data_IF_366491533901
#
_entry.id   IF_366491533901
#
_cell.length_a   1.000
_cell.length_b   1.000
_cell.length_c   1.000
_cell.angle_alpha   90.00
_cell.angle_beta   90.00
_cell.angle_gamma   90.00
#
_symmetry.space_group_name_H-M   'P 1'
#
loop_
_entity.id
_entity.type
_entity.pdbx_description
1 polymer ?
#
# COMPACT_ATOMS: atom_id res chain seq x y z
N UNK A 1 -8.40 -0.93 -37.36
CA UNK A 1 -8.10 -1.59 -36.30
C UNK A 1 -7.18 -1.12 -34.97
N UNK A 2 -7.21 -0.08 -34.18
CA UNK A 2 -6.51 0.53 -33.03
C UNK A 2 -6.10 -0.52 -32.08
N UNK A 3 -5.33 -0.52 -32.21
CA UNK A 3 -4.19 -1.84 -31.13
C UNK A 3 -4.27 -1.15 -29.79
N UNK A 4 -4.79 -1.25 -28.97
CA UNK A 4 -5.09 -0.75 -27.17
C UNK A 4 -3.14 -1.58 -27.12
N UNK A 5 -2.44 -0.16 -27.04
CA UNK A 5 -1.26 -0.07 -25.88
C UNK A 5 -1.50 -0.80 -25.10
N UNK A 6 -0.33 -2.24 -24.73
CA UNK A 6 -0.26 -3.32 -23.93
C UNK A 6 0.04 -2.27 -23.04
N UNK A 7 -0.51 -1.56 -21.68
CA UNK A 7 0.02 -0.98 -20.46
C UNK A 7 1.11 -2.11 -19.98
N UNK A 8 2.52 -1.36 -20.23
CA UNK A 8 3.53 -2.21 -19.96
C UNK A 8 3.39 -3.01 -18.68
N UNK A 9 3.86 -3.83 -18.88
CA UNK A 9 3.64 -4.93 -17.36
C UNK A 9 5.17 -4.41 -16.83
N UNK A 10 5.10 -4.28 -15.61
CA UNK A 10 6.06 -4.15 -14.73
C UNK A 10 6.16 -5.42 -14.05
N UNK A 11 7.86 -5.96 -13.95
CA UNK A 11 8.05 -6.85 -13.28
C UNK A 11 8.08 -6.38 -11.46
N UNK A 12 7.78 -7.10 -10.62
CA UNK A 12 7.84 -7.33 -9.25
C UNK A 12 8.13 -8.37 -8.64
N UNK A 13 8.65 -7.99 -7.48
CA UNK A 13 9.20 -9.16 -6.56
C UNK A 13 8.43 -8.30 -5.08
N UNK A 14 8.02 -9.13 -4.31
CA UNK A 14 7.78 -8.78 -2.86
C UNK A 14 7.91 -9.59 -1.96
N UNK A 15 9.60 -9.34 -0.80
CA UNK A 15 9.95 -10.38 -0.27
C UNK A 15 9.66 -10.16 1.85
N UNK A 16 8.99 -11.05 2.45
CA UNK A 16 8.93 -10.93 3.67
C UNK A 16 9.97 -11.59 4.35
N UNK A 17 10.15 -11.61 5.53
CA UNK A 17 10.90 -11.95 6.86
C UNK A 17 10.26 -12.03 7.90
N UNK A 18 10.11 -12.72 8.58
CA UNK A 18 9.28 -12.75 9.62
C UNK A 18 10.54 -12.47 10.81
N UNK A 19 10.29 -11.68 11.85
CA UNK A 19 8.81 -11.04 12.39
C UNK A 19 8.60 -9.68 11.87
N UNK A 20 9.24 -9.20 10.93
CA UNK A 20 9.04 -7.52 10.93
C UNK A 20 9.86 -7.39 9.38
N UNK A 21 10.41 -8.21 8.56
CA UNK A 21 11.32 -7.32 7.39
C UNK A 21 10.30 -7.41 6.17
N UNK A 22 10.26 -6.32 5.31
CA UNK A 22 9.37 -6.67 4.12
C UNK A 22 9.98 -5.84 3.20
N UNK A 23 10.44 -6.39 1.77
CA UNK A 23 10.16 -5.05 0.83
C UNK A 23 9.59 -5.74 -0.72
N UNK A 24 9.50 -4.37 -1.32
CA UNK A 24 8.99 -4.53 -2.63
C UNK A 24 9.83 -3.89 -3.54
N UNK A 25 9.95 -4.29 -4.79
CA UNK A 25 10.66 -3.66 -6.08
C UNK A 25 9.68 -3.83 -6.85
N UNK A 26 9.18 -2.92 -7.60
CA UNK A 26 8.56 -2.78 -9.06
C UNK A 26 9.55 -1.96 -10.09
N UNK A 27 9.57 -2.80 -11.15
CA UNK A 27 10.89 -2.32 -12.22
C UNK A 27 9.23 -2.17 -13.39
N UNK A 28 10.06 -0.97 -13.58
CA UNK A 28 9.17 -0.15 -14.55
C UNK A 28 10.31 0.27 -15.57
N UNK A 29 9.80 1.00 -16.88
CA UNK A 29 11.02 1.27 -17.87
C UNK A 29 11.20 1.89 -17.67
N UNK A 30 11.00 2.72 -17.38
CA UNK A 30 12.09 4.16 -16.56
C UNK A 30 12.74 4.24 -15.43
N UNK A 31 12.40 3.57 -14.36
CA UNK A 31 13.02 3.52 -13.05
C UNK A 31 12.51 2.27 -12.38
N UNK A 32 13.16 2.05 -11.19
CA UNK A 32 12.75 1.09 -10.11
C UNK A 32 11.99 2.11 -8.87
N UNK A 33 11.02 0.95 -8.33
CA UNK A 33 10.11 1.56 -7.27
C UNK A 33 10.60 0.76 -6.04
N UNK A 34 11.61 0.90 -4.82
CA UNK A 34 11.45 0.12 -3.74
C UNK A 34 11.07 0.79 -2.70
N UNK A 35 10.08 -0.06 -2.26
CA UNK A 35 9.38 -0.09 -0.45
C UNK A 35 10.18 -0.78 0.44
N UNK A 36 10.75 -0.54 1.24
CA UNK A 36 11.33 -1.48 2.14
C UNK A 36 11.03 -0.94 3.66
N UNK A 37 10.84 -1.91 4.31
CA UNK A 37 10.72 -1.48 6.28
C UNK A 37 12.03 -3.15 6.45
N UNK A 38 12.91 -2.47 7.23
CA UNK A 38 13.59 -3.33 7.69
C UNK A 38 13.66 -3.91 8.70
N UNK A 39 12.33 -3.76 9.67
CA UNK A 39 12.38 -4.26 10.82
C UNK A 39 12.19 -2.92 12.31
N UNK A 40 12.91 -1.90 11.51
CA UNK A 40 12.52 -0.73 12.61
C UNK A 40 12.40 0.67 11.69
N UNK A 41 13.13 1.25 10.58
CA UNK A 41 12.84 2.15 9.42
C UNK A 41 12.34 1.43 8.04
N UNK A 42 11.34 2.40 7.65
CA UNK A 42 10.46 2.71 6.79
C UNK A 42 11.32 3.29 5.31
N UNK A 43 11.49 3.34 4.29
CA UNK A 43 12.64 3.71 3.12
C UNK A 43 11.93 3.57 1.83
N UNK A 44 11.96 4.47 0.85
CA UNK A 44 11.85 3.91 -0.61
C UNK A 44 12.56 4.71 -1.06
N UNK A 45 12.84 4.65 -2.46
CA UNK A 45 13.26 4.56 -3.99
C UNK A 45 12.94 4.65 -4.64
N UNK A 46 13.09 5.76 -5.53
CA UNK A 46 14.04 7.03 -5.44
C UNK A 46 13.28 7.58 -4.43
N UNK A 47 13.79 8.74 -3.81
CA UNK A 47 13.46 9.48 -2.89
C UNK A 47 12.49 10.20 -3.40
N UNK A 48 11.23 11.00 -3.17
CA UNK A 48 10.15 11.87 -3.66
C UNK A 48 10.92 13.30 -3.52
N UNK A 49 10.61 14.16 -4.13
CA UNK A 49 11.10 15.79 -4.27
C UNK A 49 10.28 16.38 -2.71
N UNK A 50 11.01 17.29 -1.82
CA UNK A 50 10.52 17.80 -0.38
C UNK A 50 8.60 17.62 -0.65
N UNK A 51 8.11 18.57 -1.54
CA UNK A 51 6.92 18.99 -1.86
C UNK A 51 5.81 17.80 -1.87
N UNK A 52 6.16 16.89 -2.17
CA UNK A 52 5.50 15.35 -1.82
C UNK A 52 6.04 14.16 -0.81
N UNK A 53 6.27 15.34 0.46
CA UNK A 53 6.75 14.48 1.72
C UNK A 53 5.80 13.71 2.48
N UNK A 54 4.40 14.59 2.59
CA UNK A 54 3.16 13.64 2.80
C UNK A 54 2.73 12.52 2.23
N UNK A 55 3.12 12.53 1.17
CA UNK A 55 3.04 11.03 0.45
C UNK A 55 4.16 9.98 0.83
N UNK A 56 4.98 10.49 0.85
CA UNK A 56 6.06 9.55 1.68
C UNK A 56 6.09 9.21 2.88
N UNK A 57 5.39 10.09 3.03
CA UNK A 57 5.64 10.00 5.12
C UNK A 57 4.70 8.58 5.55
N UNK A 58 3.73 9.19 4.25
CA UNK A 58 2.09 7.68 4.17
C UNK A 58 2.55 6.31 3.50
N UNK A 59 3.50 6.40 2.67
CA UNK A 59 4.30 4.79 2.43
C UNK A 59 5.09 4.27 3.32
N UNK A 60 5.46 5.01 4.36
CA UNK A 60 6.40 4.79 5.46
C UNK A 60 5.87 4.75 6.62
N UNK A 61 4.24 5.16 6.71
CA UNK A 61 3.46 4.39 7.60
C UNK A 61 3.06 3.26 7.45
N UNK A 62 2.61 2.82 6.10
CA UNK A 62 1.78 1.91 5.65
C UNK A 62 2.74 0.73 5.69
N UNK A 63 4.14 0.54 5.54
CA UNK A 63 5.01 0.31 5.71
C UNK A 63 5.25 -0.60 6.90
N UNK A 64 5.63 0.83 8.27
CA UNK A 64 5.72 0.26 9.13
C UNK A 64 4.64 -0.51 10.03
N UNK A 65 3.58 -0.02 9.57
CA UNK A 65 2.46 -0.67 9.89
C UNK A 65 1.99 -2.46 10.01
N UNK A 66 3.03 -2.81 9.46
CA UNK A 66 3.14 -4.19 8.46
C UNK A 66 1.55 -4.81 7.57
N UNK A 67 0.96 -3.64 7.69
CA UNK A 67 -0.46 -4.09 6.87
C UNK A 67 -0.57 -4.13 5.21
N UNK A 68 0.62 -3.10 4.43
CA UNK A 68 1.04 -2.64 2.83
C UNK A 68 0.29 -4.13 2.35
N UNK A 69 0.63 -4.90 2.02
CA UNK A 69 0.45 -6.07 1.22
C UNK A 69 -0.17 -7.09 1.76
N UNK A 70 -0.97 -6.81 2.61
CA UNK A 70 -2.23 -7.74 3.27
C UNK A 70 -1.69 -9.42 3.26
N UNK A 71 -2.30 -10.11 2.82
CA UNK A 71 -1.61 -11.83 3.25
C UNK A 71 -0.27 -12.18 2.26
N UNK A 72 -0.57 -11.42 1.79
CA UNK A 72 1.20 -11.22 1.02
C UNK A 72 2.46 -11.33 2.12
N UNK A 73 2.49 -10.55 2.57
CA UNK A 73 3.48 -10.01 3.70
C UNK A 73 3.43 -11.05 4.79
N UNK A 74 4.49 -11.80 5.63
CA UNK A 74 4.89 -12.52 6.47
C UNK A 74 4.66 -11.33 8.27
N UNK A 75 5.00 -10.56 7.60
CA UNK A 75 5.31 -8.90 8.58
C UNK A 75 3.52 -8.71 8.44
N UNK A 76 3.60 -9.01 9.64
CA UNK A 76 1.70 -7.94 10.33
C UNK A 76 1.64 -8.49 11.36
N UNK A 77 0.92 -7.25 11.50
CA UNK A 77 0.73 -7.09 13.42
C UNK A 77 -0.66 -7.36 13.74
N UNK A 78 -1.26 -8.05 12.84
CA UNK A 78 -2.56 -8.77 13.07
C UNK A 78 -2.07 -10.49 13.32
N UNK A 79 -0.82 -10.48 13.60
CA UNK A 79 -0.33 -12.01 13.95
C UNK A 79 0.45 -11.62 15.24
N UNK A 80 0.74 -10.81 15.57
CA UNK A 80 1.54 -10.02 16.81
C UNK A 80 0.65 -10.04 18.06
N UNK A 81 -0.53 -9.96 18.31
CA UNK A 81 -1.38 -10.55 19.34
C UNK A 81 -1.65 -8.98 19.52
N UNK A 82 -2.17 -8.51 20.74
CA UNK A 82 -2.72 -7.11 20.92
C UNK A 82 -1.03 -6.84 21.62
N UNK A 83 -0.38 -6.61 20.67
CA UNK A 83 0.82 -5.14 20.16
C UNK A 83 0.22 -3.92 21.40
N UNK A 84 1.24 -3.86 22.33
CA UNK A 84 0.84 -2.71 23.03
C UNK A 84 0.38 -1.09 22.51
N UNK A 85 -1.25 -1.01 23.32
CA UNK A 85 -1.76 0.12 22.40
C UNK A 85 -2.38 -0.10 20.47
N UNK A 86 -2.17 -1.18 20.25
CA UNK A 86 -2.89 -1.33 18.85
C UNK A 86 -4.37 -1.64 19.69
N UNK A 87 -5.23 -1.01 18.95
CA UNK A 87 -7.06 -0.90 19.02
C UNK A 87 -7.42 -1.82 18.09
N UNK A 88 -8.13 -2.54 18.07
CA UNK A 88 -9.13 -3.08 17.16
C UNK A 88 -10.72 -2.69 16.87
N UNK A 89 -11.49 -1.69 16.22
CA UNK A 89 -13.02 -1.93 16.44
C UNK A 89 -13.64 -2.40 15.45
N UNK A 90 -14.38 -3.34 15.39
CA UNK A 90 -15.88 -3.73 14.51
C UNK A 90 -16.64 -2.68 14.06
N UNK A 91 -16.61 -2.16 12.78
CA UNK A 91 -17.58 -1.44 12.53
C UNK A 91 -19.09 -1.63 11.54
N UNK A 92 -18.98 -3.29 11.79
CA UNK A 92 -20.01 -4.28 11.11
C UNK A 92 -20.03 -4.55 9.85
N UNK A 93 -20.59 -4.40 8.84
CA UNK A 93 -20.82 -5.04 7.04
C UNK A 93 -20.54 -3.74 6.58
N UNK A 94 -20.02 -4.07 5.38
CA UNK A 94 -20.07 -3.16 4.30
C UNK A 94 -19.96 -3.61 3.04
N UNK A 95 -20.77 -3.28 1.77
CA UNK A 95 -20.41 -3.64 0.50
C UNK A 95 -19.30 -2.94 -0.36
N UNK A 96 -18.45 -3.43 -0.57
CA UNK A 96 -17.57 -2.74 -1.59
C UNK A 96 -17.56 -3.83 -2.88
N UNK A 97 -17.48 -2.28 -4.02
CA UNK A 97 -17.41 -3.42 -5.17
C UNK A 97 -18.62 -4.16 -5.05
N UNK A 98 -18.72 -5.44 -5.38
CA UNK A 98 -19.42 -6.79 -5.84
C UNK A 98 -19.59 -7.29 -4.16
N UNK A 99 -18.92 -7.55 -3.75
CA UNK A 99 -19.17 -7.86 -2.18
C UNK A 99 -19.64 -7.54 -0.82
N UNK A 100 -19.88 -8.35 -0.01
CA UNK A 100 -19.89 -7.97 1.49
C UNK A 100 -18.97 -7.98 2.10
N UNK A 101 -18.29 -7.44 2.89
CA UNK A 101 -17.39 -7.25 4.19
C UNK A 101 -17.46 -7.23 5.20
N UNK A 102 -16.65 -7.79 6.08
CA UNK A 102 -16.71 -7.00 7.85
C UNK A 102 -15.49 -6.04 7.69
N UNK A 103 -16.15 -5.07 8.25
CA UNK A 103 -14.64 -3.75 8.85
C UNK A 103 -14.08 -4.00 9.81
N UNK A 104 -12.93 -3.73 10.30
CA UNK A 104 -12.03 -3.31 11.18
C UNK A 104 -11.99 -2.41 11.43
N UNK A 105 -11.62 -1.30 11.81
CA UNK A 105 -10.93 -0.16 11.70
C UNK A 105 -9.40 -0.64 13.26
N UNK A 106 -8.69 -0.09 12.88
CA UNK A 106 -7.00 -0.77 13.61
C UNK A 106 -6.14 0.98 14.08
N UNK A 107 -6.39 0.80 15.22
CA UNK A 107 -5.76 2.23 15.45
C UNK A 107 -4.10 1.79 16.15
N UNK A 108 -2.97 2.36 15.62
CA UNK A 108 -1.97 2.04 16.09
C UNK A 108 -0.93 3.04 16.98
N UNK A 109 -0.12 2.67 18.17
CA UNK A 109 0.33 3.58 19.17
C UNK A 109 0.56 4.97 18.53
N UNK A 110 1.44 4.82 17.33
CA UNK A 110 2.23 6.16 16.34
C UNK A 110 1.18 6.71 16.08
N UNK A 111 -0.34 6.79 15.98
CA UNK A 111 -1.03 7.21 15.14
C UNK A 111 -1.46 6.48 14.12
N UNK A 112 -0.85 5.68 13.47
CA UNK A 112 -1.35 5.15 12.44
C UNK A 112 -2.30 4.24 12.56
N UNK A 113 -3.55 4.39 11.43
CA UNK A 113 -5.00 4.00 11.20
C UNK A 113 -5.02 3.24 9.87
N UNK A 114 -5.38 2.17 10.10
CA UNK A 114 -5.57 1.50 8.67
C UNK A 114 -7.16 1.20 9.10
N UNK A 115 -8.02 0.41 8.19
CA UNK A 115 -9.40 0.28 7.97
C UNK A 115 -9.02 -1.49 7.01
N UNK A 116 -9.09 -2.02 7.22
CA UNK A 116 -9.75 -3.62 6.74
C UNK A 116 -10.82 -4.07 6.51
N UNK A 117 -10.66 -4.85 5.40
CA UNK A 117 -12.11 -5.21 5.02
C UNK A 117 -11.89 -6.69 4.66
N UNK A 118 -12.76 -7.57 5.37
CA UNK A 118 -12.91 -9.36 5.10
C UNK A 118 -13.60 -9.63 4.65
N UNK A 119 -13.85 -9.72 3.27
CA UNK A 119 -14.98 -10.82 2.80
C UNK A 119 -15.70 -11.65 3.84
N UNK A 120 -17.36 -11.20 3.59
CA UNK A 120 -18.09 -11.93 4.50
C UNK A 120 -18.16 -13.72 4.90
N UNK A 121 -18.21 -14.04 3.25
CA UNK A 121 -18.36 -15.23 3.08
C UNK A 121 -17.48 -16.53 3.33
N UNK A 122 -16.31 -15.98 2.67
CA UNK A 122 -14.67 -16.73 2.36
C UNK A 122 -13.56 -16.20 3.57
N UNK A 123 -13.67 -15.08 4.47
CA UNK A 123 -13.23 -14.27 5.87
C UNK A 123 -11.94 -13.90 4.87
N UNK A 124 -11.36 -13.60 3.73
CA UNK A 124 -10.06 -13.46 2.83
C UNK A 124 -9.97 -11.99 3.19
N UNK A 125 -8.83 -11.14 3.87
CA UNK A 125 -8.24 -9.91 4.03
C UNK A 125 -8.46 -9.48 2.62
N UNK A 126 -9.04 -8.49 1.94
CA UNK A 126 -9.69 -8.06 0.60
C UNK A 126 -8.73 -6.90 0.78
N UNK A 127 -8.66 -5.87 1.42
CA UNK A 127 -8.59 -4.42 1.12
C UNK A 127 -8.17 -4.07 2.29
N UNK A 128 -7.09 -2.95 2.28
CA UNK A 128 -6.38 -1.95 3.77
C UNK A 128 -6.53 -0.96 3.15
N UNK A 129 -7.29 0.02 3.98
CA UNK A 129 -7.64 1.37 3.21
C UNK A 129 -6.89 2.25 4.27
N UNK A 130 -5.85 3.09 4.22
CA UNK A 130 -4.98 4.23 5.55
C UNK A 130 -5.17 5.62 5.16
N UNK A 131 -6.44 6.07 4.60
CA UNK A 131 -6.91 7.16 4.68
C UNK A 131 -6.45 8.00 3.17
N UNK A 132 -6.03 9.36 3.16
CA UNK A 132 -5.64 10.34 2.39
C UNK A 132 -3.90 11.19 3.11
N UNK A 133 -3.29 11.22 1.77
CA UNK A 133 -2.48 12.53 1.78
C UNK A 133 -2.70 13.70 1.32
N UNK A 134 -2.47 14.65 2.05
CA UNK A 134 -2.68 16.22 1.31
C UNK A 134 -1.20 16.81 0.89
N UNK A 135 -1.15 17.13 -0.50
CA UNK A 135 -0.15 18.23 -0.84
C UNK A 135 -1.13 19.16 -0.73
N UNK A 136 -0.19 20.35 -0.35
CA UNK A 136 -0.71 21.41 -0.55
C UNK A 136 0.41 22.38 -1.73
N UNK A 137 0.48 22.91 -2.37
CA UNK A 137 1.11 23.60 -3.30
C UNK A 137 1.78 24.76 -2.44
N UNK A 138 2.93 25.12 -3.02
CA UNK A 138 3.57 26.64 -2.08
C UNK A 138 2.78 27.72 -2.50
N UNK A 139 2.70 28.68 -1.22
CA UNK A 139 2.30 29.64 -2.11
C UNK A 139 3.05 30.66 -2.97
N UNK A 140 2.55 30.90 -4.30
CA UNK A 140 3.71 31.71 -5.20
C UNK A 140 4.13 33.15 -4.67
N UNK A 141 5.58 33.50 -4.01
CA UNK A 141 5.96 34.90 -3.88
C UNK A 141 5.15 35.98 -4.05
N UNK A 142 4.21 36.57 -3.81
CA UNK A 142 4.15 38.02 -3.31
C UNK A 142 2.76 37.89 -4.44
N UNK A 143 1.98 37.64 -4.79
CA UNK A 143 0.72 38.00 -5.18
C UNK A 143 -0.57 38.34 -4.04
N UNK A 144 -0.89 39.77 -3.74
CA UNK A 144 -2.21 39.77 -2.43
C UNK A 144 -3.32 39.34 -2.74
N UNK A 145 -3.57 38.57 -3.79
CA UNK A 145 -4.64 37.60 -4.34
C UNK A 145 -4.74 36.28 -3.25
N UNK A 146 -5.92 36.41 -2.50
CA UNK A 146 -6.18 35.48 -1.50
C UNK A 146 -7.16 34.33 -2.75
N UNK A 147 -5.66 33.16 -2.80
CA UNK A 147 -6.39 32.37 -3.81
C UNK A 147 -7.10 31.79 -2.19
N UNK A 148 -8.13 30.98 -3.09
CA UNK A 148 -9.26 30.36 -2.21
C UNK A 148 -8.29 28.78 -1.82
N UNK A 149 -8.23 28.18 -0.44
CA UNK A 149 -7.59 27.60 -0.13
C UNK A 149 -8.15 26.03 -0.44
N UNK A 150 -9.33 25.39 -1.33
CA UNK A 150 -9.88 24.49 -1.95
C UNK A 150 -9.34 23.79 -3.26
N UNK A 151 -9.41 24.58 -4.16
CA UNK A 151 -9.42 23.86 -5.69
C UNK A 151 -7.93 23.56 -6.03
N UNK A 152 -6.62 23.50 -5.44
CA UNK A 152 -5.09 23.90 -5.70
C UNK A 152 -4.67 22.57 -4.45
N UNK A 153 -5.18 21.54 -3.61
CA UNK A 153 -4.52 20.59 -3.02
C UNK A 153 -4.92 19.72 -3.59
N UNK A 154 -3.67 18.77 -3.70
CA UNK A 154 -3.81 17.31 -4.22
C UNK A 154 -4.12 16.45 -3.29
N UNK A 155 -5.05 15.75 -3.38
CA UNK A 155 -5.65 14.63 -2.34
C UNK A 155 -5.44 13.57 -3.04
N UNK A 156 -4.59 12.54 -2.37
CA UNK A 156 -4.19 11.28 -2.54
C UNK A 156 -4.49 10.10 -1.55
N UNK A 157 -5.48 9.24 -1.92
CA UNK A 157 -6.30 7.90 -1.32
C UNK A 157 -5.65 6.45 -1.21
N UNK A 158 -4.98 6.13 -0.12
CA UNK A 158 -3.85 5.29 0.09
C UNK A 158 -4.88 4.19 0.46
N UNK A 159 -4.55 2.88 -0.96
CA UNK A 159 -5.12 1.45 -0.16
C UNK A 159 -4.48 0.49 -0.95
N UNK A 160 -4.54 -0.61 -0.73
CA UNK A 160 -4.25 -1.79 -1.01
C UNK A 160 -5.22 -3.03 -1.01
N UNK A 161 -5.63 -3.31 -2.18
CA UNK A 161 -6.38 -4.42 -2.13
C UNK A 161 -6.21 -5.60 -3.01
N UNK A 162 -6.52 -6.84 -2.60
CA UNK A 162 -6.26 -8.48 -3.11
C UNK A 162 -7.08 -9.11 -3.75
N UNK A 163 -7.26 -9.91 -4.39
CA UNK A 163 -8.22 -10.57 -5.18
C UNK A 163 -7.54 -12.00 -5.60
N UNK A 164 -8.41 -12.94 -6.24
CA UNK A 164 -7.92 -14.52 -6.57
C UNK A 164 -7.50 -14.86 -5.92
N UNK A 165 -7.95 -15.34 -5.04
CA UNK A 165 -7.09 -16.32 -3.45
C UNK A 165 -7.17 -18.12 -4.61
N UNK A 166 -5.66 -18.11 -3.73
CA UNK A 166 -5.93 -19.80 -4.51
C UNK A 166 -5.31 -20.61 -3.22
N UNK A 167 -5.40 -21.73 -3.40
CA UNK A 167 -3.75 -22.79 -2.42
C UNK A 167 -2.83 -22.68 -2.98
N UNK A 168 -2.21 -22.37 -2.16
CA UNK A 168 -0.90 -22.71 -2.50
C UNK A 168 -0.34 -23.19 -1.20
N UNK A 169 0.31 -24.52 -0.90
CA UNK A 169 1.23 -25.08 -0.10
C UNK A 169 0.19 -24.94 1.28
N UNK A 170 -1.41 -25.10 0.77
CA UNK A 170 -2.22 -25.25 2.20
C UNK A 170 -2.74 -24.07 2.70
N UNK A 171 -1.86 -22.63 2.24
CA UNK A 171 -3.27 -21.79 2.87
C UNK A 171 -3.44 -20.94 1.34
N UNK A 172 -5.17 -20.10 1.34
CA UNK A 172 -5.18 -19.62 0.48
C UNK A 172 -4.45 -17.90 0.13
N UNK A 173 -3.84 -17.67 -0.54
CA UNK A 173 -3.28 -16.77 -1.26
C UNK A 173 -3.48 -15.96 -1.83
N UNK A 174 -3.46 -14.40 -2.54
CA UNK A 174 -4.16 -13.59 -3.24
C UNK A 174 -3.38 -14.10 -4.46
N UNK A 175 -3.40 -14.06 -5.66
CA UNK A 175 -3.16 -14.04 -7.26
C UNK A 175 -3.17 -12.65 -7.21
N UNK A 176 -3.75 -11.52 -7.30
CA UNK A 176 -4.14 -10.17 -8.20
C UNK A 176 -4.35 -9.30 -7.07
N UNK A 177 -3.23 -8.34 -7.25
CA UNK A 177 -3.56 -7.18 -6.11
C UNK A 177 -3.43 -5.90 -6.96
N UNK A 178 -4.60 -4.63 -6.61
CA UNK A 178 -4.38 -3.08 -6.93
C UNK A 178 -3.73 -2.48 -5.62
N UNK A 179 -3.12 -1.89 -6.07
CA UNK A 179 -2.71 -0.55 -5.24
C UNK A 179 -2.45 0.52 -5.97
N UNK A 180 -3.06 1.57 -4.61
CA UNK A 180 -2.73 3.68 -5.25
C UNK A 180 -1.57 3.83 -4.99
N UNK A 181 -1.03 4.38 -6.30
CA UNK A 181 0.17 4.84 -6.44
C UNK A 181 -0.07 6.41 -7.25
N UNK A 182 0.79 6.86 -6.43
CA UNK A 182 1.08 8.40 -6.88
C UNK A 182 2.41 8.72 -7.71
N UNK A 183 3.79 8.32 -7.12
CA UNK A 183 4.97 8.90 -7.41
C UNK A 183 5.78 7.53 -8.37
N UNK A 184 6.22 8.16 -9.75
CA UNK A 184 6.33 9.22 -10.70
C UNK A 184 4.66 9.71 -11.52
N UNK A 185 3.75 8.72 -11.20
CA UNK A 185 2.69 8.80 -11.78
C UNK A 185 1.45 10.18 -11.92
N UNK A 186 2.18 10.75 -10.72
CA UNK A 186 1.43 12.18 -10.29
C UNK A 186 1.79 13.45 -11.29
N UNK A 187 3.32 13.19 -11.99
CA UNK A 187 3.17 13.94 -13.08
C UNK A 187 2.32 13.83 -14.40
N UNK A 188 1.93 12.80 -14.19
CA UNK A 188 0.86 12.67 -15.61
C UNK A 188 -0.36 12.65 -15.22
N UNK A 189 -1.07 12.23 -13.94
CA UNK A 189 -2.18 12.00 -13.36
C UNK A 189 -2.40 12.50 -11.89
N UNK A 190 -3.88 12.95 -11.82
CA UNK A 190 -4.03 13.25 -9.79
C UNK A 190 -3.81 11.77 -9.04
N UNK A 191 -4.21 10.80 -9.69
CA UNK A 191 -4.03 9.84 -8.66
C UNK A 191 -3.87 8.33 -9.95
N UNK A 192 -2.92 7.16 -9.68
CA UNK A 192 -2.54 6.04 -10.50
C UNK A 192 -3.16 4.97 -9.60
N UNK A 193 -3.37 3.74 -10.47
CA UNK A 193 -2.95 2.81 -9.63
C UNK A 193 -2.58 1.48 -10.28
N UNK A 194 -1.37 0.79 -9.35
CA UNK A 194 -0.63 -0.35 -10.24
C UNK A 194 -1.86 -1.67 -10.11
N UNK A 195 -1.84 -2.16 -10.90
CA UNK A 195 -2.70 -3.69 -11.20
C UNK A 195 -1.36 -4.54 -11.38
N UNK A 196 -1.62 -5.84 -10.26
CA UNK A 196 -0.56 -6.45 -10.53
C UNK A 196 -1.32 -8.28 -10.32
N UNK A 197 -0.30 -8.95 -11.30
CA UNK A 197 -0.52 -10.43 -11.29
C UNK A 197 -0.02 -11.25 -11.10
N UNK A 198 -0.03 -12.12 -9.11
CA UNK A 198 1.11 -12.77 -9.08
C UNK A 198 1.04 -14.38 -9.65
N UNK A 199 2.25 -14.51 -10.21
CA UNK A 199 2.70 -15.49 -10.96
C UNK A 199 3.47 -16.56 -10.32
N UNK A 200 3.71 -16.43 -8.87
CA UNK A 200 4.40 -17.53 -7.88
C UNK A 200 4.49 -16.89 -6.72
N UNK A 201 4.68 -18.07 -5.74
CA UNK A 201 5.15 -17.91 -4.28
C UNK A 201 6.06 -18.87 -3.92
N UNK A 202 6.90 -18.53 -3.23
CA UNK A 202 8.15 -19.24 -2.59
C UNK A 202 8.19 -19.37 -1.21
N UNK A 203 7.93 -20.17 -0.38
CA UNK A 203 8.15 -20.15 1.02
C UNK A 203 9.68 -20.92 1.58
N UNK A 204 10.06 -20.21 2.51
CA UNK A 204 10.86 -20.61 3.55
C UNK A 204 12.33 -20.45 2.78
N UNK A 205 12.23 -19.55 1.64
CA UNK A 205 13.13 -19.68 0.98
C UNK A 205 14.18 -18.62 1.61
N UNK A 206 15.77 -19.10 0.99
CA UNK A 206 17.05 -17.73 1.65
C UNK A 206 17.09 -16.67 0.74
N UNK A 207 16.27 -15.31 1.56
CA UNK A 207 16.69 -13.59 1.07
C UNK A 207 17.72 -13.51 1.31
N UNK A 208 18.42 -12.74 0.07
CA UNK A 208 19.17 -12.17 0.51
C UNK A 208 19.46 -10.88 1.39
N UNK A 209 19.89 -10.32 2.19
CA UNK A 209 19.49 -9.76 3.32
C UNK A 209 19.37 -7.78 2.75
N UNK A 210 20.16 -7.98 1.44
CA UNK A 210 20.57 -6.59 0.67
C UNK A 210 18.93 -6.36 -0.01
N UNK A 211 18.30 -7.09 -0.25
CA UNK A 211 16.49 -6.59 -0.34
C UNK A 211 15.85 -5.96 0.61
N UNK A 212 16.85 -5.92 2.18
CA UNK A 212 15.86 -4.81 3.18
C UNK A 212 16.62 -3.92 3.32
N UNK A 213 17.84 -3.36 2.32
CA UNK A 213 18.86 -2.44 2.60
C UNK A 213 18.87 -1.55 1.48
#
# INVERSE_FOLDING_TARGET
TVKREQDPEAQMAIVSESPNRVSAIFVFSKYDWQLTYDGAKSFMRPLMPREFSPIQDKYQEMLASGLMFNSISLYNTLLDGEAPGTKFESKGMKKIKDRTAYIVDIKQPKGASARLYFDAETFMWVRTEYGAAHVSKPMGQFTNEVVPHGEDELIVNFYFETSDFRDVDGVKLPFKFEQSVTYPIIKQKKNGTILGTITEYRHNVAIDPKMFQ
#
